data_IF_178474325617
#
_entry.id   IF_178474325617
#
_cell.length_a   1.000
_cell.length_b   1.000
_cell.length_c   1.000
_cell.angle_alpha   90.00
_cell.angle_beta   90.00
_cell.angle_gamma   90.00
#
_symmetry.space_group_name_H-M   'P 1'
#
loop_
_entity.id
_entity.type
_entity.pdbx_description
1 polymer ?
#
# COMPACT_ATOMS: atom_id res chain seq x y z
N UNK A 1 2.04 37.38 20.27
CA UNK A 1 1.48 36.23 20.88
C UNK A 1 1.39 35.35 19.49
N UNK A 2 2.39 34.71 19.06
CA UNK A 2 1.78 33.81 17.91
C UNK A 2 0.86 32.69 18.03
N UNK A 3 -0.17 32.75 17.68
CA UNK A 3 -0.86 31.79 17.28
C UNK A 3 -0.45 30.68 16.51
N UNK A 4 0.25 29.64 16.82
CA UNK A 4 0.36 28.59 16.02
C UNK A 4 -0.76 27.73 15.61
N UNK A 5 -1.27 27.86 14.23
CA UNK A 5 -2.23 27.14 13.60
C UNK A 5 -1.71 26.03 14.23
N UNK A 6 -2.71 24.80 14.10
CA UNK A 6 -2.59 23.32 14.12
C UNK A 6 -2.29 22.60 12.72
N UNK A 7 -1.25 22.52 12.29
CA UNK A 7 -1.07 21.51 11.12
C UNK A 7 -1.61 20.57 11.19
N UNK A 8 -2.88 20.95 10.05
CA UNK A 8 -3.68 19.99 9.33
C UNK A 8 -2.69 19.19 8.68
N UNK A 9 -2.35 17.75 9.98
CA UNK A 9 -1.66 16.64 9.48
C UNK A 9 -2.68 16.08 8.41
N UNK A 10 -1.97 16.06 7.20
CA UNK A 10 -3.21 15.49 6.25
C UNK A 10 -3.17 14.52 6.22
N UNK A 11 -4.55 14.08 6.44
CA UNK A 11 -5.43 12.88 6.32
C UNK A 11 -4.81 11.83 5.43
N UNK A 12 -4.39 11.07 5.63
CA UNK A 12 -3.47 9.99 4.73
C UNK A 12 -4.05 9.87 3.72
N UNK A 13 -4.03 10.24 2.21
CA UNK A 13 -4.23 9.73 0.86
C UNK A 13 -3.68 8.20 0.95
N UNK A 14 -4.06 6.85 1.82
CA UNK A 14 -4.09 5.72 1.82
C UNK A 14 -4.15 5.88 0.12
N UNK A 15 -3.46 5.52 -1.27
CA UNK A 15 -3.69 5.16 -2.22
C UNK A 15 -4.62 4.10 -2.30
N UNK A 16 -5.59 4.25 -3.11
CA UNK A 16 -6.18 3.28 -3.84
C UNK A 16 -6.09 1.66 -3.60
N UNK A 17 -5.00 1.58 -4.24
CA UNK A 17 -4.47 0.45 -4.36
C UNK A 17 -3.82 -0.07 -3.20
N UNK A 18 -3.14 0.60 -2.62
CA UNK A 18 -2.51 0.64 -0.96
C UNK A 18 -4.04 -0.16 0.12
N UNK A 19 -5.32 0.48 -0.45
CA UNK A 19 -6.73 -0.27 0.01
C UNK A 19 -7.11 -1.26 -0.26
N UNK A 20 -6.39 -1.58 -1.51
CA UNK A 20 -7.15 -3.16 -2.33
C UNK A 20 -6.01 -4.31 -1.63
N UNK A 21 -4.77 -3.42 -1.61
CA UNK A 21 -4.05 -4.57 -1.40
C UNK A 21 -4.01 -5.30 0.62
N UNK A 22 -4.64 -4.36 1.29
CA UNK A 22 -5.23 -4.63 2.27
C UNK A 22 -6.11 -5.55 2.64
N UNK A 23 -7.21 -5.42 1.38
CA UNK A 23 -8.41 -6.45 1.81
C UNK A 23 -7.77 -7.70 1.06
N UNK A 24 -6.81 -7.37 0.17
CA UNK A 24 -6.59 -8.73 -0.76
C UNK A 24 -5.50 -9.95 0.47
N UNK A 25 -4.51 -8.82 0.75
CA UNK A 25 -4.12 -9.43 2.37
C UNK A 25 -4.31 -10.13 3.33
N UNK A 26 -5.59 -8.89 3.51
CA UNK A 26 -6.68 -9.55 5.18
C UNK A 26 -7.11 -10.92 5.40
N UNK A 27 -6.97 -11.71 6.02
CA UNK A 27 -6.75 -13.11 6.37
C UNK A 27 -6.23 -13.93 5.81
N UNK A 28 -5.18 -13.54 4.73
CA UNK A 28 -4.18 -14.70 4.33
C UNK A 28 -3.03 -14.12 4.96
N UNK A 29 -1.97 -14.96 4.32
CA UNK A 29 -0.46 -14.77 4.54
C UNK A 29 0.01 -13.87 3.45
N UNK A 30 1.24 -12.54 4.33
CA UNK A 30 2.23 -12.00 3.59
C UNK A 30 3.09 -12.39 3.38
N UNK A 31 3.80 -12.75 2.46
CA UNK A 31 4.63 -13.90 2.41
C UNK A 31 6.09 -12.73 1.75
N UNK A 32 5.53 -11.56 1.01
CA UNK A 32 6.93 -10.20 0.77
C UNK A 32 5.46 -8.83 1.58
N UNK A 33 6.30 -8.12 2.32
CA UNK A 33 5.34 -7.10 2.56
C UNK A 33 5.29 -6.03 1.19
N UNK A 34 3.91 -5.23 1.35
CA UNK A 34 4.47 -4.21 -0.38
C UNK A 34 5.31 -2.92 0.50
N UNK A 35 6.78 -3.12 -0.41
CA UNK A 35 7.25 -2.01 -0.38
C UNK A 35 7.86 -1.58 -1.90
N UNK A 36 8.19 -0.20 -1.57
CA UNK A 36 9.00 0.35 -2.83
C UNK A 36 10.25 -0.45 -3.32
N UNK A 37 10.23 -0.67 -4.45
CA UNK A 37 11.52 -1.42 -5.32
C UNK A 37 12.60 -0.69 -5.61
N UNK A 38 12.87 -1.06 -5.98
CA UNK A 38 15.07 -0.34 -6.89
C UNK A 38 14.28 0.45 -8.05
N UNK A 39 13.30 0.04 -8.88
CA UNK A 39 12.96 0.45 -10.15
C UNK A 39 11.60 1.65 -9.97
N UNK A 40 11.33 1.70 -8.86
CA UNK A 40 10.33 2.66 -8.12
C UNK A 40 8.94 2.53 -8.13
N UNK A 41 8.31 1.57 -8.53
CA UNK A 41 7.16 0.94 -7.93
C UNK A 41 6.95 0.35 -6.84
N UNK A 42 5.83 -0.13 -6.14
CA UNK A 42 5.69 -0.84 -5.19
C UNK A 42 5.31 -2.52 -5.60
N UNK A 43 5.92 -3.44 -4.56
CA UNK A 43 5.84 -4.82 -5.04
C UNK A 43 5.80 -5.54 -3.53
N UNK A 44 4.56 -6.54 -3.41
CA UNK A 44 4.24 -7.53 -2.74
C UNK A 44 3.87 -8.53 -2.99
N UNK A 45 3.63 -9.77 -1.70
CA UNK A 45 3.38 -10.88 -2.31
C UNK A 45 2.62 -11.26 -0.53
N UNK A 46 1.44 -12.28 -1.84
CA UNK A 46 0.96 -12.68 -0.29
C UNK A 46 -0.01 -13.79 -0.71
N UNK A 47 -0.13 -15.41 0.05
CA UNK A 47 -1.38 -15.77 0.02
C UNK A 47 -2.46 -15.48 0.92
N UNK A 48 -3.67 -15.24 0.26
CA UNK A 48 -5.16 -14.83 -0.20
C UNK A 48 -5.40 -15.88 0.94
N UNK A 49 -6.91 -15.33 2.06
CA UNK A 49 -7.56 -16.72 2.61
C UNK A 49 -8.28 -17.75 2.00
N UNK A 50 -8.17 -17.88 1.16
CA UNK A 50 -8.05 -18.96 0.09
C UNK A 50 -7.19 -19.97 -0.29
N UNK A 51 -6.10 -19.24 -0.11
CA UNK A 51 -4.58 -20.15 -0.31
C UNK A 51 -4.56 -20.35 -1.53
N UNK A 52 -4.79 -18.75 -2.66
CA UNK A 52 -4.39 -18.04 -3.82
C UNK A 52 -2.94 -17.66 -3.63
N UNK A 53 -1.80 -17.94 -4.15
CA UNK A 53 -0.77 -16.62 -4.10
C UNK A 53 -1.04 -15.87 -5.25
N UNK A 54 -0.58 -14.57 -5.13
CA UNK A 54 -0.95 -13.16 -5.59
C UNK A 54 1.10 -12.31 -5.83
N UNK A 55 0.99 -11.84 -6.04
CA UNK A 55 2.22 -10.89 -6.52
C UNK A 55 1.31 -9.92 -6.88
N UNK A 56 1.73 -8.60 -6.36
CA UNK A 56 1.12 -7.60 -7.05
C UNK A 56 2.08 -6.05 -6.78
N UNK A 57 2.01 -5.53 -8.36
CA UNK A 57 3.05 -4.47 -8.59
C UNK A 57 1.97 -3.55 -8.48
N UNK A 58 2.05 -1.93 -8.00
CA UNK A 58 1.57 -1.14 -7.96
C UNK A 58 2.74 -0.27 -9.09
N UNK A 59 2.50 0.39 -10.27
CA UNK A 59 3.35 1.18 -11.08
C UNK A 59 2.53 2.94 -10.89
N UNK A 60 3.19 3.50 -11.52
CA UNK A 60 2.81 4.77 -11.32
C UNK A 60 2.16 5.03 -13.21
N UNK A 61 1.15 5.54 -13.29
CA UNK A 61 0.80 5.67 -15.14
C UNK A 61 2.48 6.77 -14.87
N UNK A 62 1.89 5.97 -16.73
CA UNK A 62 4.06 6.83 -17.38
C UNK A 62 3.26 7.57 -18.51
N UNK A 63 3.13 8.86 -17.82
CA UNK A 63 2.52 10.31 -18.45
C UNK A 63 3.44 10.22 -20.39
#
# INVERSE_FOLDING_TARGET
>A
MIHTLPKLTARGLVSAATAYWEKLSAGGTVTMPMQKQVWGDEFGMCVDKFGVPWMVNISQPQI
#
